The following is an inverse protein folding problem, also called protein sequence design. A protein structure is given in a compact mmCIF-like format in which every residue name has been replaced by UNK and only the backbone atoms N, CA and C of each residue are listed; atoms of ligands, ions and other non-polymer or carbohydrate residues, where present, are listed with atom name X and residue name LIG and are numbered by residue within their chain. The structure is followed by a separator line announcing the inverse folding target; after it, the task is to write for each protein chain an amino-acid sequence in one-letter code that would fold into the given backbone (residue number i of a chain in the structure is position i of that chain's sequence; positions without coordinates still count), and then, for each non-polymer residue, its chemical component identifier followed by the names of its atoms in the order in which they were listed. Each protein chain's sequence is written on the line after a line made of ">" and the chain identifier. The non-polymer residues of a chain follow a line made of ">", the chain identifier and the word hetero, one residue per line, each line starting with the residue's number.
data_IF_213910839830
#
_entry.id   IF_213910839830
#
_cell.length_a   1.000
_cell.length_b   1.000
_cell.length_c   1.000
_cell.angle_alpha   90.00
_cell.angle_beta   90.00
_cell.angle_gamma   90.00
#
_symmetry.space_group_name_H-M   'P 1'
#
loop_
_entity.id
_entity.type
_entity.pdbx_description
1 polymer ?
#
# COMPACT_ATOMS: atom_id res chain seq x y z
N UNK A 1 16.85 23.70 -20.49
CA UNK A 1 15.63 23.19 -18.89
C UNK A 1 15.21 21.51 -19.70
N UNK A 2 16.22 20.71 -18.50
CA UNK A 2 16.40 19.27 -19.05
C UNK A 2 14.75 18.80 -17.69
N UNK A 3 13.88 18.35 -19.09
CA UNK A 3 12.28 18.37 -18.40
C UNK A 3 12.91 16.52 -18.21
N UNK A 4 12.34 16.47 -16.43
CA UNK A 4 12.33 15.50 -15.53
C UNK A 4 11.54 13.51 -16.55
N UNK A 5 12.41 13.07 -16.87
CA UNK A 5 11.88 11.57 -17.27
C UNK A 5 10.43 11.23 -16.56
N UNK A 6 9.43 11.13 -17.80
CA UNK A 6 7.62 10.92 -16.83
C UNK A 6 8.06 9.33 -17.13
N UNK A 7 7.99 9.23 -15.07
CA UNK A 7 8.08 7.99 -14.52
C UNK A 7 6.65 7.54 -14.23
N UNK A 8 6.25 6.50 -15.21
CA UNK A 8 5.11 5.77 -14.63
C UNK A 8 5.06 4.05 -14.40
N UNK A 9 4.85 4.05 -13.59
CA UNK A 9 4.60 2.70 -12.97
C UNK A 9 3.33 2.45 -12.18
N UNK A 10 2.89 1.23 -12.76
CA UNK A 10 1.94 0.20 -12.66
C UNK A 10 1.85 0.12 -11.02
N UNK A 11 1.09 0.74 -10.40
CA UNK A 11 1.18 -0.01 -8.99
C UNK A 11 -0.13 -0.94 -8.62
N UNK A 12 0.23 -1.61 -7.91
CA UNK A 12 -0.84 -2.55 -7.43
C UNK A 12 -0.24 -3.72 -6.52
N UNK A 13 -0.86 -4.04 -5.96
CA UNK A 13 -0.50 -5.29 -4.53
C UNK A 13 -0.36 -6.68 -5.65
N UNK A 14 0.98 -7.29 -6.15
CA UNK A 14 0.46 -8.52 -6.86
C UNK A 14 -0.08 -9.98 -6.07
N UNK A 15 -0.84 -10.68 -6.99
CA UNK A 15 -1.10 -11.72 -6.09
C UNK A 15 -0.56 -12.34 -5.05
N UNK A 16 0.89 -12.50 -5.29
CA UNK A 16 2.03 -12.47 -4.38
C UNK A 16 1.65 -12.27 -2.79
N UNK A 17 1.86 -10.91 -2.68
CA UNK A 17 1.88 -9.72 -1.79
C UNK A 17 0.54 -10.02 -0.85
N UNK A 18 -0.59 -10.27 -1.83
CA UNK A 18 -1.67 -9.99 -1.46
C UNK A 18 -1.79 -11.48 -0.72
N UNK A 19 -1.51 -12.77 -1.08
CA UNK A 19 -1.92 -13.56 -0.41
C UNK A 19 -1.42 -13.61 0.87
N UNK A 20 0.35 -13.32 0.82
CA UNK A 20 0.83 -13.15 1.79
C UNK A 20 0.12 -12.10 3.20
N UNK A 21 -0.41 -11.46 2.77
CA UNK A 21 -1.02 -10.15 3.72
C UNK A 21 -2.44 -11.40 4.36
N UNK A 22 -3.07 -11.60 2.81
CA UNK A 22 -4.24 -12.53 3.44
C UNK A 22 -3.84 -13.24 4.50
N UNK A 23 -2.90 -14.24 4.49
CA UNK A 23 -2.35 -15.19 5.62
C UNK A 23 -2.55 -14.81 6.14
N UNK A 24 -1.21 -13.95 6.86
CA UNK A 24 -1.02 -13.42 7.76
C UNK A 24 -2.09 -12.66 8.81
N UNK A 25 -3.05 -12.03 8.24
CA UNK A 25 -4.15 -11.91 8.62
C UNK A 25 -5.11 -12.82 9.57
N UNK A 26 -5.24 -13.89 8.89
CA UNK A 26 -6.27 -14.87 8.34
C UNK A 26 -5.08 -15.60 10.03
N UNK A 27 -4.13 -16.02 10.17
CA UNK A 27 -2.86 -16.43 11.02
C UNK A 27 -3.31 -15.73 12.44
N UNK A 28 -2.65 -14.32 11.94
CA UNK A 28 -3.24 -13.49 13.24
C UNK A 28 -4.23 -13.53 13.83
N UNK A 29 -5.48 -13.39 13.05
CA UNK A 29 -6.85 -13.29 13.88
C UNK A 29 -7.14 -14.76 14.12
N UNK A 30 -7.09 -15.82 13.76
CA UNK A 30 -7.04 -17.27 14.08
C UNK A 30 -5.91 -17.61 15.85
N UNK A 31 -4.94 -17.33 15.64
CA UNK A 31 -4.16 -17.35 16.83
C UNK A 31 -4.74 -16.20 18.03
N UNK A 32 -5.03 -14.99 17.93
CA UNK A 32 -5.41 -14.09 18.88
C UNK A 32 -6.96 -14.67 19.19
N UNK A 33 -7.59 -15.25 18.43
CA UNK A 33 -9.10 -15.60 19.12
C UNK A 33 -8.95 -17.14 19.62
N UNK A 34 -7.94 -18.10 19.26
CA UNK A 34 -7.73 -19.26 20.27
C UNK A 34 -7.08 -18.73 21.11
N UNK A 35 -6.21 -18.23 21.30
CA UNK A 35 -5.55 -17.81 22.28
C UNK A 35 -6.57 -16.80 23.85
N UNK A 36 -7.48 -16.13 22.93
CA UNK A 36 -8.43 -15.71 24.33
C UNK A 36 -9.09 -16.87 25.26
N UNK A 37 -9.66 -17.81 23.71
CA UNK A 37 -10.52 -18.41 24.06
C UNK A 37 -9.97 -19.74 24.83
N UNK A 38 -8.38 -20.03 24.67
CA UNK A 38 -7.85 -21.21 25.55
C UNK A 38 -7.54 -20.47 27.06
N UNK A 39 -7.88 -19.19 27.38
CA UNK A 39 -7.62 -18.86 29.27
C UNK A 39 -8.89 -18.58 29.40
N UNK A 40 -10.43 -18.95 28.49
CA UNK A 40 -11.12 -18.96 29.16
C UNK A 40 -11.66 -20.37 29.29
N UNK A 41 -10.42 -21.22 28.94
CA UNK A 41 -11.25 -22.81 29.54
C UNK A 41 -12.26 -23.14 28.51
N UNK A 42 -12.40 -22.37 27.24
CA UNK A 42 -13.12 -22.97 26.05
C UNK A 42 -12.70 -24.56 25.60
N UNK A 43 -13.61 -25.90 25.15
CA UNK A 43 -13.71 -26.48 24.74
C UNK A 43 -13.09 -26.65 23.08
N UNK A 44 -11.98 -27.76 22.34
CA UNK A 44 -11.76 -27.95 21.41
C UNK A 44 -12.92 -27.59 19.98
N UNK A 45 -13.87 -27.47 20.43
CA UNK A 45 -14.85 -27.21 18.84
C UNK A 45 -14.88 -25.46 19.07
N UNK A 46 -14.75 -24.70 20.18
CA UNK A 46 -14.13 -22.99 20.47
C UNK A 46 -13.22 -22.79 18.87
N UNK A 47 -12.39 -23.39 19.21
CA UNK A 47 -10.94 -23.38 18.79
C UNK A 47 -10.76 -23.60 17.28
N UNK A 48 -12.01 -24.72 16.41
CA UNK A 48 -12.67 -24.79 14.74
C UNK A 48 -13.22 -23.60 14.63
N UNK A 49 -14.24 -23.00 15.17
CA UNK A 49 -14.33 -21.44 15.59
C UNK A 49 -13.69 -20.10 15.06
N UNK A 50 -12.43 -20.53 16.01
CA UNK A 50 -11.46 -19.09 16.00
C UNK A 50 -10.61 -19.51 14.27
N UNK A 51 -10.79 -20.81 13.72
CA UNK A 51 -9.92 -20.93 12.42
C UNK A 51 -11.10 -20.45 11.44
N UNK A 52 -12.31 -20.66 11.95
CA UNK A 52 -13.35 -20.06 10.44
C UNK A 52 -13.32 -18.59 10.77
N UNK A 53 -13.32 -17.61 11.84
CA UNK A 53 -12.92 -16.47 12.09
C UNK A 53 -11.48 -15.62 11.75
N UNK A 54 -10.43 -16.71 11.19
CA UNK A 54 -9.37 -16.17 10.65
C UNK A 54 -9.80 -16.22 8.88
N UNK A 55 -10.20 -17.16 8.73
CA UNK A 55 -9.83 -17.56 7.38
C UNK A 55 -10.95 -16.53 6.88
N UNK A 56 -12.20 -16.01 7.57
CA UNK A 56 -13.19 -14.68 6.67
C UNK A 56 -12.44 -13.66 6.96
N UNK A 57 -11.66 -13.32 7.76
CA UNK A 57 -10.75 -12.61 8.30
C UNK A 57 -9.72 -11.93 6.82
N UNK A 58 -8.90 -13.48 6.42
CA UNK A 58 -7.97 -13.27 5.69
C UNK A 58 -8.78 -13.16 4.45
N UNK A 59 -9.81 -13.39 4.32
CA UNK A 59 -11.19 -13.54 3.17
C UNK A 59 -11.44 -11.97 2.55
N UNK A 60 -11.78 -11.29 4.01
CA UNK A 60 -12.18 -9.62 3.59
C UNK A 60 -10.72 -9.07 3.57
N UNK A 61 -9.65 -9.03 3.95
CA UNK A 61 -8.36 -8.76 3.70
C UNK A 61 -8.00 -9.00 2.25
N UNK A 62 -8.08 -10.25 1.67
CA UNK A 62 -8.19 -10.24 0.72
C UNK A 62 -8.64 -9.31 -1.03
N UNK A 63 -10.13 -9.54 0.16
CA UNK A 63 -11.14 -8.58 -0.79
C UNK A 63 -10.52 -6.83 -1.08
N UNK A 64 -10.70 -6.89 0.03
CA UNK A 64 -10.02 -5.13 0.40
C UNK A 64 -8.53 -4.50 -0.05
N UNK A 65 -7.78 -5.75 -0.78
CA UNK A 65 -6.08 -5.12 -1.39
C UNK A 65 -6.67 -5.29 -2.80
N UNK A 66 -7.51 -5.45 -3.07
CA UNK A 66 -7.89 -5.25 -4.94
C UNK A 66 -8.00 -3.68 -5.58
N UNK A 67 -8.61 -3.01 -3.74
CA UNK A 67 -8.95 -1.85 -4.34
C UNK A 67 -7.82 -0.71 -4.67
N UNK A 68 -6.49 -1.09 -4.80
CA UNK A 68 -5.35 -0.23 -5.51
C UNK A 68 -4.29 -0.44 -6.37
N UNK A 69 -5.17 -1.18 -7.64
CA UNK A 69 -4.80 -1.46 -8.62
C UNK A 69 -4.93 0.10 -9.93
N UNK A 70 -3.76 0.61 -10.05
CA UNK A 70 -3.84 1.77 -11.20
C UNK A 70 -2.45 2.10 -11.29
N UNK A 71 -2.52 3.05 -12.74
CA UNK A 71 -1.24 4.05 -12.82
C UNK A 71 -0.80 5.30 -12.58
N UNK A 72 0.54 4.94 -11.67
CA UNK A 72 1.17 6.07 -10.81
C UNK A 72 1.82 6.96 -12.03
N UNK A 73 1.84 7.72 -12.35
CA UNK A 73 2.58 9.14 -13.16
C UNK A 73 3.05 10.02 -12.71
N UNK A 74 4.38 10.26 -12.55
CA UNK A 74 5.13 11.45 -12.50
C UNK A 74 5.08 12.77 -13.64
N UNK A 75 4.60 13.80 -13.82
CA UNK A 75 5.30 14.65 -14.32
C UNK A 75 6.01 15.83 -14.09
N UNK A 76 7.24 15.61 -13.48
CA UNK A 76 7.91 16.27 -12.85
C UNK A 76 7.46 17.24 -11.79
N UNK A 77 6.41 17.58 -11.21
CA UNK A 77 5.55 18.65 -10.46
C UNK A 77 4.99 17.87 -9.49
N UNK A 78 4.02 17.05 -10.17
CA UNK A 78 2.63 16.67 -9.22
C UNK A 78 2.42 14.94 -9.75
N UNK A 79 2.03 14.13 -8.45
CA UNK A 79 1.45 12.97 -8.92
C UNK A 79 0.44 12.65 -9.02
N UNK A 80 -0.01 11.90 -10.38
CA UNK A 80 -1.25 11.82 -10.92
C UNK A 80 -1.48 10.18 -10.99
N UNK A 81 -2.81 9.93 -9.95
CA UNK A 81 -3.08 8.37 -9.82
C UNK A 81 -4.58 7.98 -10.89
N UNK A 82 -3.86 7.29 -11.82
CA UNK A 82 -4.98 7.00 -12.73
C UNK A 82 -5.74 5.51 -12.56
N UNK A 83 -7.02 5.22 -11.67
CA UNK A 83 -7.56 4.24 -11.05
C UNK A 83 -7.94 3.16 -12.23
N UNK A 84 -8.06 3.51 -13.49
CA UNK A 84 -8.04 2.35 -14.29
C UNK A 84 -7.71 3.28 -15.87
N UNK A 85 -8.05 2.40 -17.09
CA UNK A 85 -7.95 2.80 -18.37
C UNK A 85 -8.95 3.93 -18.68
N UNK A 86 -9.97 4.17 -18.42
CA UNK A 86 -11.10 5.67 -18.86
C UNK A 86 -11.60 5.88 -17.56
N UNK A 87 -10.81 5.92 -16.26
CA UNK A 87 -11.26 6.96 -15.34
C UNK A 87 -9.97 8.28 -15.24
N UNK A 88 -10.73 8.99 -15.02
CA UNK A 88 -9.73 10.44 -14.98
C UNK A 88 -9.09 10.49 -14.13
N UNK A 89 -7.81 11.02 -14.25
CA UNK A 89 -6.19 11.02 -13.48
C UNK A 89 -6.87 11.79 -12.23
N UNK A 90 -6.27 11.46 -11.34
CA UNK A 90 -6.14 12.32 -9.96
C UNK A 90 -5.09 12.94 -9.21
N UNK A 91 -5.02 13.60 -9.78
CA UNK A 91 -3.95 14.85 -8.55
C UNK A 91 -3.85 14.87 -7.24
N UNK A 92 -2.47 14.18 -6.76
CA UNK A 92 -2.17 14.09 -4.94
C UNK A 92 -0.45 14.61 -5.16
N UNK A 93 -0.48 14.27 -3.23
CA UNK A 93 1.13 14.45 -2.90
C UNK A 93 0.80 12.82 -2.79
N UNK A 94 2.35 12.34 -2.61
CA UNK A 94 2.92 11.03 -2.57
C UNK A 94 3.96 11.49 -1.39
N UNK A 95 3.37 10.55 -0.46
CA UNK A 95 4.45 10.20 0.56
C UNK A 95 4.78 8.48 0.79
N UNK A 96 6.07 9.01 1.33
CA UNK A 96 6.87 7.19 1.54
C UNK A 96 6.39 7.03 3.06
N UNK A 97 5.43 5.82 3.28
CA UNK A 97 5.29 5.35 4.77
C UNK A 97 6.22 4.36 5.10
N UNK A 98 6.91 3.60 4.27
CA UNK A 98 7.40 2.50 4.30
C UNK A 98 8.64 1.91 3.48
N UNK A 99 9.92 2.07 3.48
CA UNK A 99 10.93 1.82 2.18
C UNK A 99 11.74 0.82 2.76
N UNK A 100 11.49 -0.76 2.53
CA UNK A 100 12.10 -1.68 2.79
C UNK A 100 13.14 -2.19 1.65
N UNK A 101 13.96 -1.42 1.33
CA UNK A 101 14.47 -1.65 -0.21
C UNK A 101 13.72 -2.31 -1.51
N UNK A 102 13.19 -3.69 -1.12
CA UNK A 102 12.36 -4.19 -2.63
C UNK A 102 11.42 -4.36 -2.47
N UNK A 103 10.83 -3.22 -1.52
CA UNK A 103 8.94 -2.92 -1.78
C UNK A 103 9.35 -1.56 -1.05
N UNK A 104 8.09 -1.06 -1.52
CA UNK A 104 7.83 0.28 -1.41
C UNK A 104 6.12 0.41 -0.78
N UNK A 105 6.03 1.09 0.53
CA UNK A 105 4.45 1.76 1.00
C UNK A 105 4.18 2.81 0.55
N UNK A 106 3.46 3.57 -0.18
CA UNK A 106 3.53 5.05 -0.39
C UNK A 106 2.14 5.49 -0.29
N UNK A 107 2.09 6.36 0.48
CA UNK A 107 0.42 7.03 0.66
C UNK A 107 0.43 7.81 -0.31
N UNK A 108 -0.66 8.19 -1.03
CA UNK A 108 -0.77 9.14 -1.62
C UNK A 108 -2.35 9.89 -1.49
N UNK A 109 -2.21 11.18 -0.87
CA UNK A 109 -3.16 11.94 -0.85
C UNK A 109 -3.45 12.82 -1.63
N UNK A 110 -5.18 12.51 -2.71
CA UNK A 110 -5.68 13.31 -3.40
C UNK A 110 -6.18 14.53 -2.76
N UNK A 111 -5.95 15.11 -4.22
CA UNK A 111 -6.82 16.55 -3.63
C UNK A 111 -8.09 16.49 -3.56
N UNK A 112 -8.69 15.62 -3.69
CA UNK A 112 -10.55 15.62 -3.18
C UNK A 112 -10.52 14.85 -1.84
N UNK A 113 -9.32 14.45 -1.18
CA UNK A 113 -9.28 14.66 0.33
C UNK A 113 -9.34 12.84 0.54
N UNK A 114 -9.50 12.42 -0.60
CA UNK A 114 -8.98 10.55 -0.66
C UNK A 114 -7.67 10.19 -0.41
N UNK A 115 -7.30 9.31 0.63
CA UNK A 115 -6.27 8.81 0.87
C UNK A 115 -6.51 7.53 0.51
N UNK A 116 -5.26 7.15 -0.30
CA UNK A 116 -4.94 5.90 -0.97
C UNK A 116 -3.57 4.95 -0.22
N UNK A 117 -3.66 3.79 -0.53
CA UNK A 117 -2.15 2.99 -0.21
C UNK A 117 -1.79 2.09 -1.27
N UNK A 118 -0.81 2.22 -1.86
CA UNK A 118 -0.13 2.18 -2.88
C UNK A 118 1.35 1.40 -2.27
N UNK A 119 1.09 -0.08 -2.90
CA UNK A 119 1.91 -0.71 -2.86
C UNK A 119 3.02 -1.33 -4.17
N UNK A 120 4.19 -0.75 -4.06
CA UNK A 120 5.18 -0.93 -5.45
C UNK A 120 5.84 -2.14 -5.19
N UNK A 121 6.25 -3.09 -5.51
CA UNK A 121 7.69 -4.23 -5.63
C UNK A 121 8.88 -4.13 -6.61
N UNK A 122 10.03 -3.91 -6.20
CA UNK A 122 11.31 -4.12 -7.33
C UNK A 122 10.93 -5.16 -8.15
N UNK A 123 9.96 -6.32 -7.90
CA UNK A 123 10.19 -7.43 -8.85
C UNK A 123 9.68 -7.34 -10.06
N UNK A 124 8.51 -6.51 -10.08
CA UNK A 124 8.08 -5.41 -10.79
C UNK A 124 8.62 -4.63 -12.09
N UNK A 125 9.68 -3.61 -10.98
CA UNK A 125 10.04 -2.48 -11.81
C UNK A 125 11.40 -2.07 -11.51
N UNK A 126 12.29 -3.46 -12.08
CA UNK A 126 13.40 -3.77 -11.96
C UNK A 126 14.32 -3.09 -12.21
N UNK A 127 14.03 -2.41 -13.62
CA UNK A 127 14.16 -1.35 -14.65
C UNK A 127 14.21 0.06 -14.03
N UNK A 128 13.47 0.51 -13.12
CA UNK A 128 13.02 1.99 -12.90
C UNK A 128 12.99 1.92 -11.81
N UNK A 129 13.63 0.91 -10.94
CA UNK A 129 13.65 0.91 -9.00
C UNK A 129 14.47 1.94 -8.76
N UNK A 130 14.94 2.30 -9.10
CA UNK A 130 16.34 3.31 -8.51
C UNK A 130 15.48 4.88 -9.13
N UNK A 131 14.80 4.82 -10.15
CA UNK A 131 14.59 6.19 -10.74
C UNK A 131 13.06 6.64 -9.74
N UNK A 132 11.99 5.73 -9.25
CA UNK A 132 11.44 5.60 -8.60
C UNK A 132 11.92 6.08 -7.16
N UNK A 133 12.69 5.25 -6.61
CA UNK A 133 13.13 5.41 -5.50
C UNK A 133 13.92 7.09 -5.04
N UNK A 134 14.44 7.39 -6.39
CA UNK A 134 14.77 8.97 -6.55
C UNK A 134 14.18 10.03 -6.78
N UNK A 135 12.74 9.66 -7.19
CA UNK A 135 11.52 10.96 -7.49
C UNK A 135 10.59 10.73 -6.39
N UNK A 136 10.38 9.76 -5.54
CA UNK A 136 9.55 9.89 -4.12
C UNK A 136 10.37 10.35 -3.16
N UNK A 137 11.92 9.77 -3.04
CA UNK A 137 12.40 10.71 -2.01
C UNK A 137 13.04 12.40 -2.28
N UNK A 138 13.70 12.44 -3.53
CA UNK A 138 13.95 13.78 -3.38
C UNK A 138 12.27 14.98 -3.32
N UNK A 139 11.48 14.86 -3.35
CA UNK A 139 10.44 15.58 -2.67
C UNK A 139 9.92 15.35 -1.42
N UNK A 140 10.31 14.39 -0.31
CA UNK A 140 10.46 14.26 1.22
C UNK A 140 11.40 15.16 1.67
N UNK A 141 12.39 16.19 1.12
CA UNK A 141 12.43 17.03 1.07
C UNK A 141 12.14 18.25 1.11
N UNK A 142 11.42 19.02 0.24
CA UNK A 142 10.70 19.59 -0.02
C UNK A 142 9.44 19.97 0.84
N UNK A 143 8.67 18.84 1.18
CA UNK A 143 7.64 19.21 2.48
C UNK A 143 7.97 19.41 3.65
N UNK A 144 9.44 19.34 4.06
CA UNK A 144 10.24 19.46 5.40
C UNK A 144 10.26 20.70 5.39
N UNK A 145 10.42 21.98 4.45
CA UNK A 145 11.44 23.14 4.57
C UNK A 145 9.66 24.21 4.76
N UNK A 146 8.82 23.74 3.99
CA UNK A 146 7.69 24.48 3.62
C UNK A 146 6.97 24.51 5.67
N UNK A 147 7.27 23.56 6.62
CA UNK A 147 6.64 23.51 7.76
C UNK A 147 7.35 23.97 9.01
N UNK A 148 8.97 24.76 8.38
CA UNK A 148 9.41 25.32 9.47
C UNK A 148 9.48 26.80 9.24
N UNK A 149 8.51 27.47 8.46
CA UNK A 149 8.61 28.83 8.62
C UNK A 149 7.72 29.26 9.85
N UNK A 150 8.55 30.08 10.61
CA UNK A 150 7.25 30.42 12.03
C UNK A 150 6.92 31.93 11.32
N UNK A 151 5.53 31.71 11.76
CA UNK A 151 4.77 33.11 11.62
C UNK A 151 5.30 33.78 12.61
#
# INVERSE_FOLDING_TARGET
>A
MSSAPVVEVRAGADVASRAVVAVLVAAAVALFVGWVFALAGASTGVQAAASVVGLWAGAVAWRHCHAGTGLLRWEGRRWHWVPGRDAPAVEGALTVAVDLDIWLLLRFDAVDGRRRWIAVSRARHAARWHALRCAVHARGADAGVVARLPV
#
